data_IF_745470463577
#
_entry.id   IF_745470463577
#
_cell.length_a   1.000
_cell.length_b   1.000
_cell.length_c   1.000
_cell.angle_alpha   90.00
_cell.angle_beta   90.00
_cell.angle_gamma   90.00
#
_symmetry.space_group_name_H-M   'P 1'
#
loop_
_entity.id
_entity.type
_entity.pdbx_description
1 polymer ?
#
# COMPACT_ATOMS: atom_id res chain seq x y z
N UNK A 1 -61.57 1.62 -7.32
CA UNK A 1 -60.38 2.43 -7.90
C UNK A 1 -59.10 1.76 -7.31
N UNK A 2 -58.24 1.18 -8.17
CA UNK A 2 -56.52 0.47 -7.49
C UNK A 2 -55.84 1.21 -7.95
N UNK A 3 -55.04 2.04 -7.37
CA UNK A 3 -53.73 2.65 -7.75
C UNK A 3 -52.46 1.62 -7.77
N UNK A 4 -52.17 1.56 -9.39
CA UNK A 4 -50.79 0.72 -9.63
C UNK A 4 -49.29 1.60 -8.96
N UNK A 5 -48.71 0.62 -8.41
CA UNK A 5 -47.00 1.06 -7.85
C UNK A 5 -46.43 0.96 -8.95
N UNK A 6 -45.88 2.41 -9.69
CA UNK A 6 -44.66 2.28 -10.90
C UNK A 6 -43.55 2.12 -9.89
N UNK A 7 -43.30 0.66 -9.80
CA UNK A 7 -41.81 0.42 -10.01
C UNK A 7 -40.92 1.50 -10.69
N UNK A 8 -40.12 2.23 -9.58
CA UNK A 8 -38.79 3.13 -9.88
C UNK A 8 -37.66 2.53 -10.07
N UNK A 9 -37.60 1.77 -11.26
CA UNK A 9 -36.51 1.37 -11.28
C UNK A 9 -35.18 2.17 -11.31
N UNK A 10 -34.80 2.57 -10.36
CA UNK A 10 -33.39 3.18 -10.00
C UNK A 10 -32.07 2.76 -11.12
N UNK A 11 -31.41 3.14 -12.19
CA UNK A 11 -30.51 2.69 -12.45
C UNK A 11 -29.41 1.78 -11.93
N UNK A 12 -28.62 1.07 -11.53
CA UNK A 12 -27.65 0.56 -10.81
C UNK A 12 -26.51 1.37 -10.91
N UNK A 13 -26.28 2.18 -9.66
CA UNK A 13 -25.40 3.23 -9.51
C UNK A 13 -23.77 2.45 -10.40
N UNK A 14 -23.46 3.97 -11.05
CA UNK A 14 -21.60 2.86 -11.33
C UNK A 14 -21.04 2.75 -10.55
N UNK A 15 -20.34 1.40 -9.81
CA UNK A 15 -19.91 0.92 -8.89
C UNK A 15 -18.45 2.15 -9.10
N UNK A 16 -18.56 2.67 -7.87
CA UNK A 16 -17.73 4.14 -7.51
C UNK A 16 -16.16 3.34 -7.59
N UNK A 17 -15.35 3.12 -8.22
CA UNK A 17 -13.86 3.16 -7.99
C UNK A 17 -13.66 4.42 -7.63
N UNK A 18 -14.12 4.98 -6.34
CA UNK A 18 -14.16 6.34 -5.92
C UNK A 18 -12.48 6.83 -5.83
N UNK A 19 -11.95 7.50 -7.14
CA UNK A 19 -10.74 8.03 -7.04
C UNK A 19 -10.99 9.54 -6.20
N UNK A 20 -11.12 9.44 -4.80
CA UNK A 20 -11.14 10.78 -4.37
C UNK A 20 -9.95 11.30 -4.01
N UNK A 21 -10.52 12.53 -4.20
CA UNK A 21 -8.73 13.91 -3.89
C UNK A 21 -7.98 13.20 -3.62
N UNK A 22 -7.76 12.68 -2.51
CA UNK A 22 -6.95 12.07 -1.25
C UNK A 22 -6.85 10.69 -1.55
N UNK A 23 -6.71 10.41 -2.64
CA UNK A 23 -6.50 9.02 -2.58
C UNK A 23 -4.77 8.82 -2.91
N UNK A 24 -4.04 7.90 -2.22
CA UNK A 24 -2.66 7.41 -2.36
C UNK A 24 -2.11 6.39 -2.75
N UNK A 25 -1.14 6.45 -3.82
CA UNK A 25 -1.03 5.13 -4.50
C UNK A 25 0.62 4.69 -4.38
N UNK A 26 0.94 3.69 -4.16
CA UNK A 26 2.35 3.03 -3.78
C UNK A 26 2.66 1.87 -4.35
N UNK A 27 4.09 1.88 -5.05
CA UNK A 27 4.69 1.22 -6.41
C UNK A 27 5.59 0.93 -5.39
N UNK A 28 6.13 -0.33 -5.35
CA UNK A 28 7.17 -1.08 -4.65
C UNK A 28 8.17 -1.75 -5.31
N UNK A 29 9.25 -2.23 -4.93
CA UNK A 29 10.05 -2.56 -5.46
C UNK A 29 10.27 -4.14 -4.85
N UNK A 30 11.16 -4.61 -5.75
CA UNK A 30 11.24 -6.12 -4.82
C UNK A 30 12.13 -6.11 -3.53
N UNK A 31 11.71 -6.87 -2.56
CA UNK A 31 12.27 -6.59 -1.57
C UNK A 31 14.17 -7.47 -1.58
N UNK A 32 14.59 -7.38 -0.60
CA UNK A 32 16.23 -7.42 -0.95
C UNK A 32 16.55 -7.68 0.44
N UNK A 33 17.98 -8.23 0.89
CA UNK A 33 18.15 -8.22 1.92
C UNK A 33 18.57 -9.86 2.90
N UNK A 34 18.36 -10.12 4.04
CA UNK A 34 18.56 -10.78 4.73
C UNK A 34 17.42 -11.15 5.48
N UNK A 35 17.08 -12.78 5.74
CA UNK A 35 16.37 -12.84 6.94
C UNK A 35 16.80 -13.52 7.92
N UNK A 36 16.43 -13.67 9.23
CA UNK A 36 17.11 -13.67 10.49
C UNK A 36 18.30 -12.78 10.86
N UNK A 37 18.14 -11.87 10.80
CA UNK A 37 19.11 -10.66 10.69
C UNK A 37 18.67 -9.30 11.42
N UNK A 38 19.41 -8.10 11.71
CA UNK A 38 19.40 -7.44 12.43
C UNK A 38 19.12 -5.98 11.54
N UNK A 39 19.72 -6.27 9.66
CA UNK A 39 19.54 -5.63 9.08
C UNK A 39 18.07 -5.67 8.40
N UNK A 40 17.68 -7.01 8.48
CA UNK A 40 16.45 -7.49 7.54
C UNK A 40 16.31 -7.47 5.71
N UNK A 41 15.21 -7.40 5.56
CA UNK A 41 14.87 -6.80 4.65
C UNK A 41 14.44 -5.08 4.34
N UNK A 42 15.22 -4.85 2.79
CA UNK A 42 14.83 -3.47 2.37
C UNK A 42 14.04 -3.39 0.97
N UNK A 43 12.92 -2.59 0.65
CA UNK A 43 12.30 -2.48 -0.50
C UNK A 43 12.35 -0.87 -0.98
N UNK A 44 12.47 -0.26 -1.81
CA UNK A 44 12.62 0.88 -2.32
C UNK A 44 11.01 0.99 -2.66
N UNK A 45 9.90 2.28 -2.17
CA UNK A 45 8.42 2.46 -2.05
C UNK A 45 8.54 3.61 -3.09
N UNK A 46 7.88 3.79 -3.78
CA UNK A 46 7.39 5.04 -4.77
C UNK A 46 5.65 5.81 -4.14
N UNK A 47 5.78 6.48 -3.43
CA UNK A 47 4.54 6.92 -2.95
C UNK A 47 4.08 8.08 -3.84
N UNK A 48 2.36 7.95 -4.05
CA UNK A 48 2.33 8.80 -5.32
C UNK A 48 0.69 9.73 -4.81
N UNK A 49 0.49 11.12 -4.59
CA UNK A 49 -0.55 11.89 -4.53
C UNK A 49 -1.30 12.35 -5.49
N UNK A 50 -2.47 12.62 -5.27
CA UNK A 50 -3.00 13.20 -6.94
C UNK A 50 -2.87 14.47 -6.79
N UNK A 51 -2.75 15.29 -6.08
CA UNK A 51 -3.01 17.37 -5.84
C UNK A 51 -1.89 17.89 -5.00
N UNK A 52 -1.86 17.14 -3.99
CA UNK A 52 -0.76 18.10 -2.78
C UNK A 52 0.22 16.73 -2.21
N UNK A 53 1.40 17.32 -1.93
CA UNK A 53 2.46 16.42 -0.95
C UNK A 53 1.34 16.38 0.61
N UNK A 54 1.58 14.94 1.21
CA UNK A 54 0.92 14.98 2.25
C UNK A 54 1.99 13.50 2.99
N UNK A 55 2.08 13.76 4.31
CA UNK A 55 2.29 12.05 4.74
C UNK A 55 1.37 11.41 4.69
N UNK A 56 1.92 9.99 4.05
CA UNK A 56 1.11 8.89 4.42
C UNK A 56 1.52 8.06 5.56
N UNK A 57 0.53 7.29 6.22
CA UNK A 57 1.00 5.77 6.69
C UNK A 57 0.64 4.88 5.98
N UNK A 58 1.81 4.12 6.33
CA UNK A 58 1.75 2.21 5.59
C UNK A 58 1.52 1.67 6.50
N UNK A 59 0.45 0.93 6.38
CA UNK A 59 0.87 -0.60 7.45
C UNK A 59 1.14 -1.32 6.92
N UNK A 60 1.91 -2.74 7.13
CA UNK A 60 2.53 -3.97 6.46
C UNK A 60 1.89 -5.49 7.55
N UNK A 61 1.49 -5.42 8.44
CA UNK A 61 0.70 -6.32 9.26
C UNK A 61 1.48 -5.40 11.04
N UNK A 62 2.39 -6.19 11.31
CA UNK A 62 3.26 -5.66 12.21
C UNK A 62 3.61 -4.43 12.17
N UNK A 63 4.27 -3.92 10.65
CA UNK A 63 5.15 -2.70 10.43
C UNK A 63 4.39 -1.70 9.86
N UNK A 64 4.99 -0.28 10.59
CA UNK A 64 4.37 1.04 10.21
C UNK A 64 5.19 1.64 10.12
N UNK A 65 4.88 2.59 8.87
CA UNK A 65 5.82 3.76 8.07
C UNK A 65 5.26 5.24 7.92
N UNK A 66 5.64 6.15 8.42
CA UNK A 66 5.40 7.26 7.87
C UNK A 66 6.31 7.67 6.38
N UNK A 67 5.53 8.12 5.56
CA UNK A 67 6.26 8.67 4.12
C UNK A 67 5.61 9.41 3.64
N UNK A 68 6.75 10.02 2.97
CA UNK A 68 5.74 11.24 2.49
C UNK A 68 5.52 11.04 0.76
N UNK A 69 4.30 11.34 0.52
CA UNK A 69 3.74 11.20 -0.63
C UNK A 69 3.96 12.82 -1.72
N UNK A 70 4.08 12.70 -2.61
CA UNK A 70 3.55 13.77 -3.44
C UNK A 70 3.49 13.94 -5.26
N UNK A 71 2.96 14.74 -5.91
CA UNK A 71 1.76 14.08 -7.04
C UNK A 71 3.23 13.44 -8.24
N UNK A 72 4.59 13.82 -8.01
CA UNK A 72 5.55 13.75 -9.05
C UNK A 72 5.62 11.98 -8.23
N UNK A 73 5.48 11.71 -7.33
CA UNK A 73 6.35 10.73 -6.76
C UNK A 73 7.47 10.48 -5.97
N UNK A 74 7.13 10.32 -4.47
CA UNK A 74 8.37 10.40 -3.51
C UNK A 74 8.82 9.01 -3.13
N UNK A 75 10.75 9.12 -3.70
CA UNK A 75 10.93 7.68 -3.22
C UNK A 75 11.05 7.42 -1.87
N UNK A 76 10.96 6.19 -0.91
CA UNK A 76 11.11 6.00 0.19
C UNK A 76 11.85 4.34 0.26
N UNK A 77 13.02 4.48 1.05
CA UNK A 77 13.62 2.83 1.26
C UNK A 77 12.89 2.49 2.97
N UNK A 78 11.92 1.54 3.21
CA UNK A 78 11.24 0.75 4.40
C UNK A 78 11.99 -0.24 4.02
N UNK A 79 11.94 -0.65 5.54
CA UNK A 79 12.68 -2.13 5.89
C UNK A 79 11.95 -2.92 6.68
N UNK A 80 12.31 -3.71 6.76
CA UNK A 80 11.15 -5.06 7.21
C UNK A 80 12.14 -6.11 7.70
N UNK A 81 11.49 -6.49 8.41
CA UNK A 81 11.86 -7.82 9.29
C UNK A 81 11.59 -9.06 8.84
N UNK A 82 12.57 -9.82 8.48
CA UNK A 82 12.29 -10.95 7.69
C UNK A 82 12.31 -12.50 8.17
N UNK A 83 11.87 -13.44 8.50
CA UNK A 83 12.01 -14.28 9.44
C UNK A 83 12.60 -15.92 8.14
N UNK A 84 12.15 -15.46 6.76
CA UNK A 84 11.99 -16.84 6.09
C UNK A 84 12.86 -16.42 4.44
N UNK A 85 12.92 -16.78 3.96
CA UNK A 85 13.30 -16.60 2.60
C UNK A 85 12.48 -16.05 1.84
N UNK A 86 11.50 -16.58 1.32
CA UNK A 86 10.22 -16.02 0.84
C UNK A 86 9.75 -15.04 1.71
N UNK A 87 9.82 -13.89 0.93
CA UNK A 87 9.06 -12.26 1.72
C UNK A 87 8.08 -11.72 0.89
N UNK A 88 7.23 -12.01 1.59
CA UNK A 88 5.86 -11.43 1.26
C UNK A 88 4.81 -10.15 2.59
N UNK A 89 4.71 -9.62 1.86
CA UNK A 89 3.78 -8.58 2.85
C UNK A 89 2.51 -7.69 2.39
N UNK A 90 1.47 -7.94 2.70
CA UNK A 90 0.82 -7.25 2.49
C UNK A 90 0.64 -5.61 3.45
N UNK A 91 0.50 -4.69 2.12
CA UNK A 91 0.27 -3.26 2.76
C UNK A 91 -1.12 -2.83 2.59
N UNK A 92 -0.89 -1.27 3.18
CA UNK A 92 -2.56 -0.68 3.25
C UNK A 92 -1.40 0.59 3.39
N UNK A 93 -2.01 1.43 2.39
CA UNK A 93 -1.38 3.23 2.20
C UNK A 93 -2.84 3.96 2.58
N UNK A 94 -3.10 4.60 3.29
CA UNK A 94 -3.63 5.94 4.17
C UNK A 94 -3.18 7.29 4.05
N UNK A 95 -3.66 8.43 3.77
CA UNK A 95 -3.05 9.33 3.32
C UNK A 95 -4.69 10.35 4.11
N UNK A 96 -5.11 10.38 4.48
CA UNK A 96 -6.48 10.93 4.86
C UNK A 96 -7.54 10.77 3.61
N UNK A 97 -7.46 9.96 3.01
CA UNK A 97 -8.50 9.91 1.90
C UNK A 97 -9.95 8.88 2.68
N UNK A 98 -10.95 8.99 1.74
CA UNK A 98 -12.29 8.39 2.13
C UNK A 98 -11.56 6.56 2.32
N UNK A 99 -10.13 6.15 1.46
CA UNK A 99 -10.50 4.87 0.85
C UNK A 99 -8.46 4.77 1.35
N UNK A 100 -7.97 3.54 1.99
CA UNK A 100 -7.27 3.08 1.70
C UNK A 100 -6.61 2.25 0.22
N UNK A 101 -5.79 2.29 -0.02
CA UNK A 101 -4.60 2.01 -0.95
C UNK A 101 -4.10 0.83 -0.44
N UNK A 102 -4.32 -0.27 -1.37
CA UNK A 102 -3.49 -1.66 -1.39
C UNK A 102 -2.14 -1.97 -1.94
N UNK A 103 -1.32 -2.37 -1.82
CA UNK A 103 -0.38 -2.86 -2.54
C UNK A 103 0.68 -4.21 -1.79
N UNK A 104 1.60 -4.60 -2.38
CA UNK A 104 2.47 -5.72 -1.79
C UNK A 104 3.79 -5.46 -1.84
N UNK A 105 4.52 -5.92 -0.96
CA UNK A 105 5.86 -5.94 -1.20
C UNK A 105 6.29 -7.57 -1.22
N UNK A 106 6.91 -8.06 -2.46
CA UNK A 106 7.44 -9.17 -2.19
C UNK A 106 9.22 -9.56 -2.80
N UNK A 107 10.01 -10.18 -2.23
CA UNK A 107 11.23 -11.12 -2.38
C UNK A 107 11.23 -11.98 -1.87
N UNK A 108 13.02 -12.60 -2.34
CA UNK A 108 13.58 -13.44 -2.09
C UNK A 108 14.76 -13.40 -1.24
N UNK A 109 14.56 -13.15 0.02
CA UNK A 109 16.18 -12.76 1.23
C UNK A 109 17.16 -13.79 1.26
N UNK A 110 18.49 -13.65 1.39
CA UNK A 110 19.41 -13.91 2.04
C UNK A 110 19.53 -14.66 3.28
N UNK A 111 19.92 -16.01 3.65
CA UNK A 111 20.22 -16.28 4.63
C UNK A 111 21.28 -15.46 5.43
N UNK A 112 20.88 -15.35 6.72
CA UNK A 112 22.20 -14.55 7.39
C UNK A 112 23.00 -15.29 7.81
N UNK A 113 22.94 -16.66 8.13
CA UNK A 113 23.85 -17.38 8.62
C UNK A 113 25.17 -17.78 7.75
N UNK A 114 25.35 -16.80 6.56
CA UNK A 114 26.39 -17.24 5.87
C UNK A 114 27.18 -16.08 6.00
N UNK A 115 26.88 -14.81 6.84
CA UNK A 115 28.02 -13.66 7.10
C UNK A 115 29.07 -14.53 7.72
N UNK A 116 30.06 -14.58 7.24
CA UNK A 116 31.48 -15.04 8.13
C UNK A 116 32.66 -13.96 7.48
#
# INVERSE_FOLDING_TARGET
>A
MMFTVVDINTPPSPSLNTWTRENCSVASTTASGCYKCEKGATAEITCKTNEESTTANIECGEEEFAVECSPRGTKTSIKFSGNKASFQRHCTVDCGGKQKGHFEVTGVLKYSGYTK
#
